data_IF_045867124663
#
_entry.id   IF_045867124663
#
_cell.length_a   1.000
_cell.length_b   1.000
_cell.length_c   1.000
_cell.angle_alpha   90.00
_cell.angle_beta   90.00
_cell.angle_gamma   90.00
#
_symmetry.space_group_name_H-M   'P 1'
#
loop_
_entity.id
_entity.type
_entity.pdbx_description
1 polymer ?
#
# COMPACT_ATOMS: atom_id res chain seq x y z
N UNK A 1 -12.44 17.44 1.22
CA UNK A 1 -12.28 18.36 0.22
C UNK A 1 -10.74 17.90 0.18
N UNK A 2 -10.48 17.71 -1.44
CA UNK A 2 -9.10 17.54 -1.59
C UNK A 2 -8.48 19.03 -1.25
N UNK A 3 -7.11 19.28 -1.20
CA UNK A 3 -6.51 20.23 -1.15
C UNK A 3 -5.08 20.23 -2.01
N UNK A 4 -5.59 19.77 -3.40
CA UNK A 4 -4.62 20.55 -4.33
C UNK A 4 -4.93 22.08 -4.78
N UNK A 5 -3.54 22.67 -5.14
CA UNK A 5 -3.33 23.82 -4.57
C UNK A 5 -2.38 24.18 -5.92
N UNK A 6 -1.73 25.80 -5.21
CA UNK A 6 -0.69 25.72 -5.96
C UNK A 6 0.52 25.78 -5.89
N UNK A 7 0.90 24.54 -5.20
CA UNK A 7 2.36 23.75 -4.59
C UNK A 7 2.67 22.76 -5.47
N UNK A 8 1.16 21.89 -5.50
CA UNK A 8 0.89 20.84 -6.69
C UNK A 8 1.44 21.30 -8.10
N UNK A 9 0.63 22.51 -8.56
CA UNK A 9 0.84 22.89 -9.79
C UNK A 9 2.23 23.58 -9.82
N UNK A 10 3.35 24.25 -9.13
CA UNK A 10 4.25 24.50 -8.92
C UNK A 10 5.47 23.44 -9.71
N UNK A 11 5.12 22.44 -8.29
CA UNK A 11 5.88 20.81 -8.19
C UNK A 11 5.62 19.79 -9.81
N UNK A 12 4.53 20.22 -10.24
CA UNK A 12 4.09 19.52 -11.55
C UNK A 12 4.82 20.58 -12.83
N UNK A 13 4.54 21.68 -12.95
CA UNK A 13 5.27 22.46 -14.09
C UNK A 13 6.84 22.39 -13.71
N UNK A 14 7.38 22.02 -12.60
CA UNK A 14 8.84 22.20 -12.61
C UNK A 14 9.43 20.63 -13.42
N UNK A 15 8.32 19.51 -13.11
CA UNK A 15 8.88 18.42 -13.74
C UNK A 15 8.84 18.20 -15.11
N UNK A 16 7.01 18.94 -15.36
CA UNK A 16 7.20 18.81 -16.78
C UNK A 16 8.54 19.72 -17.72
N UNK A 17 8.54 21.01 -17.66
CA UNK A 17 9.66 21.69 -17.99
C UNK A 17 10.94 21.31 -18.12
N UNK A 18 11.25 20.03 -17.02
CA UNK A 18 12.62 19.54 -17.41
C UNK A 18 12.54 18.06 -18.45
N UNK A 19 11.36 17.98 -19.10
CA UNK A 19 11.24 16.87 -19.89
C UNK A 19 11.57 15.63 -19.22
N UNK A 20 12.05 15.26 -17.79
CA UNK A 20 12.26 14.45 -17.57
C UNK A 20 11.12 13.66 -16.41
N UNK A 21 10.59 12.67 -16.87
CA UNK A 21 9.01 12.38 -16.40
C UNK A 21 9.18 10.81 -15.62
N UNK A 22 10.25 9.91 -16.21
CA UNK A 22 10.76 8.67 -16.07
C UNK A 22 11.06 8.11 -14.64
N UNK A 23 10.69 7.51 -13.81
CA UNK A 23 11.16 7.24 -11.75
C UNK A 23 12.18 7.34 -11.64
N UNK A 24 13.45 6.56 -12.93
CA UNK A 24 14.79 6.58 -12.82
C UNK A 24 15.67 7.24 -13.51
N UNK A 25 16.51 7.80 -13.59
CA UNK A 25 17.42 8.69 -14.31
C UNK A 25 17.01 10.22 -14.60
N UNK A 26 16.37 10.42 -13.62
CA UNK A 26 15.83 11.78 -13.58
C UNK A 26 16.30 13.35 -13.53
N UNK A 27 16.24 13.94 -13.58
CA UNK A 27 16.89 15.33 -12.87
C UNK A 27 16.42 15.93 -11.50
N UNK A 28 15.03 15.27 -10.97
CA UNK A 28 14.69 15.48 -9.54
C UNK A 28 14.75 14.79 -8.69
N UNK A 29 14.70 13.77 -9.24
CA UNK A 29 14.14 12.41 -8.06
C UNK A 29 13.29 12.44 -7.48
N UNK A 30 12.15 13.28 -7.98
CA UNK A 30 11.13 13.29 -7.50
C UNK A 30 10.01 11.61 -6.22
N UNK A 31 10.60 11.09 -7.15
CA UNK A 31 10.24 9.43 -6.82
C UNK A 31 10.75 8.75 -5.71
N UNK A 32 12.41 9.16 -6.04
CA UNK A 32 12.82 8.85 -4.97
C UNK A 32 12.72 9.74 -3.23
N UNK A 33 12.39 10.84 -3.48
CA UNK A 33 12.16 11.62 -2.22
C UNK A 33 10.86 11.17 -1.95
N UNK A 34 10.02 10.88 -2.59
CA UNK A 34 8.49 10.66 -1.97
C UNK A 34 8.45 9.12 -1.51
N UNK A 35 9.31 8.55 -1.62
CA UNK A 35 9.69 7.10 -1.03
C UNK A 35 10.33 7.28 0.37
N UNK A 36 11.20 7.81 0.05
CA UNK A 36 12.01 8.67 1.29
C UNK A 36 11.42 9.35 2.25
N UNK A 37 10.79 10.17 1.98
CA UNK A 37 9.60 11.08 3.05
C UNK A 37 8.46 9.69 3.59
N UNK A 38 7.93 8.92 2.84
CA UNK A 38 7.13 8.41 3.07
C UNK A 38 7.81 7.22 3.83
N UNK A 39 9.01 6.67 4.45
CA UNK A 39 9.66 5.97 4.78
C UNK A 39 9.74 6.75 6.04
N UNK A 40 9.83 7.62 6.16
CA UNK A 40 9.98 8.37 7.63
C UNK A 40 8.83 8.98 8.32
N UNK A 41 7.52 9.29 7.65
CA UNK A 41 6.30 9.54 7.72
C UNK A 41 5.28 8.59 8.52
N UNK A 42 5.97 7.25 7.99
CA UNK A 42 4.85 5.89 8.26
C UNK A 42 6.02 4.88 9.50
N UNK A 43 6.88 5.81 9.42
CA UNK A 43 8.16 4.74 10.22
C UNK A 43 8.42 3.18 9.60
N UNK A 44 8.54 3.28 8.62
CA UNK A 44 8.90 1.92 7.75
C UNK A 44 10.07 1.97 7.47
N UNK A 45 10.85 0.94 6.67
CA UNK A 45 12.32 0.78 6.49
C UNK A 45 12.05 0.90 4.99
N UNK A 46 11.01 0.81 4.21
CA UNK A 46 10.78 0.17 2.89
C UNK A 46 9.45 1.35 2.40
N UNK A 47 9.49 1.77 1.64
CA UNK A 47 8.10 2.57 0.79
C UNK A 47 8.73 2.04 -1.07
N UNK A 48 7.49 2.03 -1.53
CA UNK A 48 7.79 1.47 -2.98
C UNK A 48 5.91 2.22 -3.49
N UNK A 49 6.40 3.43 -4.21
CA UNK A 49 5.46 4.05 -5.14
C UNK A 49 5.09 3.30 -5.77
N UNK A 50 3.40 3.36 -6.87
CA UNK A 50 3.05 2.38 -7.48
C UNK A 50 1.67 3.41 -8.38
N UNK A 51 1.14 2.59 -9.78
CA UNK A 51 0.24 3.16 -10.22
C UNK A 51 -1.17 3.68 -9.60
N UNK A 52 -1.55 2.35 -8.22
CA UNK A 52 -2.71 2.54 -7.81
C UNK A 52 -2.60 1.64 -6.17
N UNK A 53 -3.50 1.85 -5.15
CA UNK A 53 -3.56 1.01 -4.31
C UNK A 53 -4.01 -0.62 -4.91
N UNK A 54 -4.21 -1.04 -5.98
CA UNK A 54 -4.90 -2.40 -6.43
C UNK A 54 -3.01 -3.16 -6.81
N UNK A 55 -2.86 -1.65 -7.42
CA UNK A 55 -0.87 -2.42 -7.70
C UNK A 55 -0.04 -2.64 -6.67
N UNK A 56 -0.28 -1.66 -5.41
CA UNK A 56 0.55 -2.37 -4.09
C UNK A 56 -0.42 -3.70 -3.28
N UNK A 57 -1.63 -3.92 -3.66
CA UNK A 57 -2.34 -4.88 -2.57
C UNK A 57 -1.90 -6.48 -3.74
N UNK A 58 -1.58 -6.15 -5.03
CA UNK A 58 -1.41 -7.22 -5.78
C UNK A 58 0.25 -7.39 -5.85
N UNK A 59 1.14 -6.55 -5.80
CA UNK A 59 2.28 -6.70 -5.51
C UNK A 59 2.65 -7.09 -4.33
N UNK A 60 2.09 -6.80 -3.16
CA UNK A 60 2.43 -7.36 -1.78
C UNK A 60 1.82 -8.77 -1.88
N UNK A 61 0.93 -9.41 -2.60
CA UNK A 61 0.45 -10.78 -2.07
C UNK A 61 1.44 -11.74 -2.83
N UNK A 62 1.76 -11.32 -4.00
CA UNK A 62 3.06 -11.58 -4.82
C UNK A 62 4.29 -11.77 -4.51
N UNK A 63 4.85 -10.71 -4.01
CA UNK A 63 6.20 -10.50 -3.06
C UNK A 63 5.92 -12.18 -1.51
N UNK A 64 4.89 -11.48 -1.36
CA UNK A 64 4.79 -12.74 -0.03
C UNK A 64 4.65 -14.38 -0.53
N UNK A 65 4.59 -14.56 -2.16
CA UNK A 65 4.82 -15.89 -2.81
C UNK A 65 3.01 -16.71 -2.89
N UNK A 66 1.97 -15.60 -2.84
CA UNK A 66 0.99 -16.13 -2.66
C UNK A 66 -0.20 -16.09 -4.36
N UNK A 67 -0.43 -16.82 -4.52
CA UNK A 67 -0.93 -17.10 -6.01
C UNK A 67 -1.72 -18.45 -5.90
N UNK A 68 -2.04 -19.68 -7.09
CA UNK A 68 -2.68 -20.01 -7.62
C UNK A 68 -2.84 -21.38 -6.42
N UNK A 69 -3.88 -21.81 -5.77
CA UNK A 69 -4.25 -22.63 -4.83
C UNK A 69 -3.99 -21.80 -3.64
N UNK A 70 -3.87 -21.15 -3.38
CA UNK A 70 -3.94 -20.56 -1.92
C UNK A 70 -4.91 -19.52 -1.87
N UNK A 71 -5.64 -19.39 -0.65
CA UNK A 71 -6.94 -18.48 0.19
C UNK A 71 -6.21 -17.36 0.51
N UNK A 72 -6.96 -16.60 0.36
CA UNK A 72 -6.77 -15.17 1.36
C UNK A 72 -8.30 -14.30 1.79
N UNK A 73 -8.28 -14.51 3.12
CA UNK A 73 -9.04 -14.45 3.66
C UNK A 73 -9.56 -12.38 3.81
N UNK A 74 -10.87 -12.07 3.21
CA UNK A 74 -10.98 -10.64 3.23
C UNK A 74 -12.27 -10.17 3.65
N UNK A 75 -12.48 -8.94 4.16
CA UNK A 75 -13.75 -8.59 4.64
C UNK A 75 -14.74 -8.67 3.96
N UNK A 76 -16.17 -8.44 4.23
CA UNK A 76 -16.94 -8.74 3.07
C UNK A 76 -17.80 -7.05 2.70
N UNK A 77 -17.17 -6.28 3.90
CA UNK A 77 -17.30 -4.90 3.48
C UNK A 77 -16.12 -3.91 3.29
N UNK A 78 -15.77 -3.78 1.91
CA UNK A 78 -14.36 -3.14 1.44
C UNK A 78 -15.02 -2.87 -0.24
N UNK A 79 -13.75 -1.76 -0.45
CA UNK A 79 -13.95 -1.20 -2.04
C UNK A 79 -13.35 -2.82 -2.63
N UNK A 80 -14.41 -2.90 -3.69
CA UNK A 80 -13.45 -4.59 -4.69
C UNK A 80 -12.42 -4.98 -4.87
N UNK A 81 -11.35 -4.03 -5.08
CA UNK A 81 -9.98 -4.16 -5.33
C UNK A 81 -9.30 -5.05 -4.40
N UNK A 82 -9.84 -5.20 -2.90
CA UNK A 82 -9.19 -5.54 -1.80
C UNK A 82 -9.43 -7.41 -2.55
N UNK A 83 -10.63 -7.88 -2.64
CA UNK A 83 -10.78 -8.93 -3.35
C UNK A 83 -10.34 -9.21 -4.73
N UNK A 84 -10.52 -8.41 -5.80
CA UNK A 84 -9.88 -8.54 -6.77
C UNK A 84 -8.24 -8.96 -6.85
N UNK A 85 -7.80 -7.82 -6.07
CA UNK A 85 -6.08 -8.40 -6.05
C UNK A 85 -5.96 -9.74 -5.41
N UNK A 86 -6.65 -10.39 -4.70
CA UNK A 86 -6.20 -11.83 -4.61
C UNK A 86 -6.82 -12.54 -5.81
N UNK A 87 -7.96 -12.09 -6.43
CA UNK A 87 -8.37 -13.39 -8.08
C UNK A 87 -7.06 -12.65 -8.36
N UNK A 88 -6.38 -11.76 -9.00
CA UNK A 88 -5.38 -11.11 -10.01
C UNK A 88 -4.23 -11.98 -9.53
N UNK A 89 -3.94 -12.39 -8.91
CA UNK A 89 -2.64 -12.91 -8.40
C UNK A 89 -2.88 -14.46 -8.67
N UNK A 90 -4.10 -15.20 -8.93
CA UNK A 90 -4.68 -16.52 -9.27
C UNK A 90 -5.06 -17.41 -7.72
N UNK A 91 -4.83 -16.52 -6.38
CA UNK A 91 -5.95 -16.66 -5.35
C UNK A 91 -6.82 -16.92 -5.06
N UNK A 92 -7.32 -17.76 -4.12
CA UNK A 92 -8.87 -17.61 -3.73
C UNK A 92 -9.32 -16.91 -3.13
N UNK A 93 -10.11 -15.76 -3.10
CA UNK A 93 -10.74 -14.78 -1.90
C UNK A 93 -11.81 -15.52 -0.91
N UNK A 94 -11.69 -15.33 0.35
CA UNK A 94 -12.56 -16.38 1.17
C UNK A 94 -13.28 -15.15 2.33
N UNK A 95 -14.68 -14.68 1.87
CA UNK A 95 -14.96 -13.75 2.53
C UNK A 95 -15.26 -14.22 3.90
N UNK A 96 -14.56 -12.99 4.49
CA UNK A 96 -15.38 -12.88 6.01
C UNK A 96 -16.01 -11.99 6.81
N UNK A 97 -17.07 -12.09 7.65
CA UNK A 97 -18.06 -11.29 8.07
C UNK A 97 -17.28 -9.90 8.60
N UNK A 98 -17.98 -9.35 8.41
CA UNK A 98 -17.77 -7.88 9.54
C UNK A 98 -18.59 -8.12 10.46
N UNK A 99 -18.21 -7.29 11.75
CA UNK A 99 -18.45 -6.56 13.02
C UNK A 99 -18.92 -5.24 13.13
N UNK A 100 -19.81 -5.03 14.18
CA UNK A 100 -20.15 -3.44 14.28
C UNK A 100 -19.20 -2.64 14.38
N UNK A 101 -18.14 -2.55 13.82
CA UNK A 101 -17.11 -1.46 13.74
C UNK A 101 -17.34 -1.17 12.03
N UNK A 102 -17.69 -2.60 11.37
CA UNK A 102 -17.75 -2.62 9.95
C UNK A 102 -16.58 -2.62 9.88
N UNK A 103 -15.13 -3.20 9.92
CA UNK A 103 -14.43 -3.95 9.88
C UNK A 103 -14.58 -5.34 9.87
N UNK A 104 -13.21 -6.41 9.67
CA UNK A 104 -13.57 -7.48 9.33
C UNK A 104 -13.42 -8.60 10.84
N UNK A 105 -14.38 -9.43 10.91
CA UNK A 105 -14.69 -9.76 12.59
C UNK A 105 -13.54 -10.86 12.50
N UNK A 106 -12.57 -10.83 13.61
CA UNK A 106 -11.86 -11.54 14.22
C UNK A 106 -12.01 -13.31 14.10
N UNK A 107 -13.46 -13.17 14.95
CA UNK A 107 -14.18 -14.81 15.08
C UNK A 107 -14.38 -15.12 13.52
N UNK A 108 -14.67 -14.73 12.65
CA UNK A 108 -15.19 -15.25 11.52
C UNK A 108 -13.90 -15.62 10.45
N UNK A 109 -12.68 -14.97 11.14
CA UNK A 109 -11.31 -15.20 10.43
C UNK A 109 -11.02 -16.28 10.94
N UNK A 110 -11.18 -17.05 12.19
CA UNK A 110 -10.64 -17.96 12.84
C UNK A 110 -11.38 -18.98 11.92
N UNK A 111 -13.06 -19.15 11.80
CA UNK A 111 -14.00 -20.27 11.87
C UNK A 111 -13.37 -19.79 9.55
N UNK A 112 -13.12 -19.18 8.91
CA UNK A 112 -12.83 -19.34 7.69
C UNK A 112 -11.45 -20.11 6.94
N UNK A 113 -10.40 -20.01 8.44
CA UNK A 113 -9.00 -20.63 8.38
C UNK A 113 -9.17 -22.16 7.84
N UNK A 114 -8.60 -22.56 6.79
CA UNK A 114 -8.04 -24.13 5.93
C UNK A 114 -6.64 -23.99 5.56
N UNK A 115 -6.25 -25.43 5.61
CA UNK A 115 -4.75 -25.45 5.72
C UNK A 115 -4.18 -24.61 3.86
N UNK A 116 -5.72 -24.00 2.88
CA UNK A 116 -5.12 -23.41 2.11
C UNK A 116 -5.03 -22.26 2.26
N UNK A 117 -5.00 -21.67 3.44
CA UNK A 117 -5.01 -20.40 3.54
C UNK A 117 -3.95 -19.37 4.32
N UNK A 118 -3.40 -18.80 3.53
CA UNK A 118 -1.92 -18.07 3.54
C UNK A 118 -1.99 -16.38 4.40
N UNK A 119 -2.63 -15.93 3.90
CA UNK A 119 -3.43 -14.36 4.13
C UNK A 119 -4.53 -14.21 5.15
N UNK A 120 -4.42 -12.96 5.28
CA UNK A 120 -5.79 -12.19 5.81
C UNK A 120 -5.40 -10.66 5.04
N UNK A 121 -6.40 -10.09 4.67
CA UNK A 121 -6.13 -8.67 4.29
C UNK A 121 -7.34 -7.97 4.86
N UNK A 122 -6.79 -7.44 6.13
CA UNK A 122 -7.54 -6.26 6.86
C UNK A 122 -7.79 -4.90 6.29
N UNK A 123 -9.04 -4.69 6.00
CA UNK A 123 -9.44 -3.32 5.51
C UNK A 123 -9.86 -2.39 6.90
N UNK A 124 -8.76 -1.20 6.69
CA UNK A 124 -8.86 -0.20 7.43
C UNK A 124 -10.00 1.09 7.05
N UNK A 125 -11.29 0.71 6.86
CA UNK A 125 -12.59 1.27 6.07
C UNK A 125 -12.88 2.36 6.88
N UNK A 126 -12.88 3.50 5.92
CA UNK A 126 -12.90 5.24 5.93
C UNK A 126 -12.35 5.72 6.95
N UNK A 127 -11.18 5.36 7.47
CA UNK A 127 -10.68 5.36 8.71
C UNK A 127 -10.70 4.76 9.93
N UNK A 128 -11.61 3.53 9.87
CA UNK A 128 -11.81 3.38 11.21
C UNK A 128 -10.78 1.81 10.69
N UNK A 129 -9.77 1.84 12.30
CA UNK A 129 -8.96 0.19 12.40
C UNK A 129 -9.01 -0.85 12.81
N UNK A 130 -9.50 -1.82 11.65
CA UNK A 130 -9.36 -3.01 12.50
C UNK A 130 -8.97 -3.50 13.68
N UNK A 131 -9.29 -4.30 14.77
CA UNK A 131 -8.69 -5.05 15.83
C UNK A 131 -7.45 -5.88 15.14
N UNK A 132 -6.33 -4.88 15.18
CA UNK A 132 -4.98 -5.52 14.48
C UNK A 132 -4.39 -6.26 15.50
N UNK A 133 -4.68 -6.20 16.99
CA UNK A 133 -3.95 -7.13 18.14
C UNK A 133 -5.11 -8.27 17.84
N UNK A 134 -6.10 -8.53 17.45
CA UNK A 134 -6.60 -9.82 17.06
C UNK A 134 -6.50 -10.65 15.94
N UNK A 135 -6.21 -9.80 14.93
CA UNK A 135 -5.73 -10.44 14.25
C UNK A 135 -4.22 -10.89 13.77
N UNK A 136 -3.45 -10.08 14.29
CA UNK A 136 -1.78 -10.04 14.22
C UNK A 136 -2.08 -11.55 15.25
N UNK A 137 -2.63 -11.72 16.50
CA UNK A 137 -2.56 -13.08 17.08
C UNK A 137 -2.84 -14.08 16.34
N UNK A 138 -4.36 -13.76 15.69
CA UNK A 138 -4.75 -15.12 14.80
C UNK A 138 -3.68 -15.25 13.89
N UNK A 139 -2.71 -14.33 12.67
CA UNK A 139 -2.22 -14.42 11.96
C UNK A 139 -0.79 -15.61 12.29
N UNK A 140 -0.45 -15.04 13.62
CA UNK A 140 0.64 -15.95 14.51
C UNK A 140 0.70 -16.90 14.84
N UNK A 141 -0.65 -17.11 15.68
CA UNK A 141 -1.32 -18.63 15.99
C UNK A 141 -1.51 -19.74 14.45
N UNK A 142 -1.43 -19.17 13.72
CA UNK A 142 -1.90 -20.14 12.29
C UNK A 142 -0.53 -20.18 11.05
N UNK A 143 0.48 -19.20 11.22
CA UNK A 143 1.73 -19.17 10.75
C UNK A 143 0.41 -18.18 9.06
N UNK A 144 0.08 -17.12 8.70
CA UNK A 144 -0.81 -16.14 7.99
C UNK A 144 -0.04 -15.66 7.99
N UNK A 145 0.47 -14.99 7.01
CA UNK A 145 0.73 -13.36 6.34
C UNK A 145 -0.37 -12.21 6.45
N UNK A 146 -0.16 -10.92 7.12
CA UNK A 146 -1.03 -9.80 6.56
C UNK A 146 -0.47 -8.79 5.84
N UNK A 147 -1.73 -8.67 4.92
CA UNK A 147 -1.58 -7.71 3.73
C UNK A 147 -3.02 -6.54 4.64
N UNK A 148 -2.37 -5.33 5.03
CA UNK A 148 -2.85 -3.95 5.46
C UNK A 148 -3.60 -3.37 4.07
N UNK A 149 -4.83 -3.46 4.21
CA UNK A 149 -5.54 -2.93 3.06
C UNK A 149 -5.76 -0.83 3.92
N UNK A 150 -4.98 0.00 3.75
CA UNK A 150 -5.22 0.92 4.33
C UNK A 150 -5.07 1.88 3.64
N UNK A 151 -5.61 1.88 2.07
CA UNK A 151 -6.17 2.69 1.14
C UNK A 151 -7.80 3.16 1.22
N UNK A 152 -8.18 3.48 2.38
CA UNK A 152 -9.05 4.45 2.98
C UNK A 152 -8.92 5.25 3.99
N UNK A 153 -7.58 5.03 4.76
CA UNK A 153 -6.96 5.32 5.89
C UNK A 153 -5.37 5.73 6.06
N UNK A 154 -5.26 6.49 5.19
CA UNK A 154 -3.94 6.90 4.81
C UNK A 154 -3.46 7.98 6.21
N UNK A 155 -2.43 7.52 6.77
CA UNK A 155 -2.06 8.39 7.71
C UNK A 155 -2.51 7.79 8.79
N UNK A 156 -3.92 7.25 9.02
CA UNK A 156 -4.34 6.81 10.52
C UNK A 156 -3.49 6.14 11.17
N UNK A 157 -3.57 5.66 12.92
CA UNK A 157 -3.01 5.21 13.55
C UNK A 157 -4.21 4.11 14.14
N UNK A 158 -3.59 3.19 14.75
CA UNK A 158 -3.28 1.86 15.95
C UNK A 158 -2.54 2.13 17.07
N UNK A 159 -3.25 2.46 18.41
CA UNK A 159 -2.23 2.10 19.15
C UNK A 159 -0.72 2.75 19.10
N UNK A 160 -0.66 4.05 18.18
CA UNK A 160 0.08 5.24 18.40
C UNK A 160 1.32 4.53 16.79
N UNK A 161 1.00 3.22 16.21
CA UNK A 161 1.45 2.93 14.81
C UNK A 161 0.69 3.41 13.83
N UNK A 162 1.34 3.43 12.49
CA UNK A 162 0.64 3.70 11.42
C UNK A 162 -0.51 3.20 10.82
N UNK A 163 -1.62 3.40 10.14
CA UNK A 163 -2.21 1.95 9.64
C UNK A 163 -1.26 1.64 8.76
N UNK A 164 -1.01 0.36 7.95
CA UNK A 164 -0.04 0.17 6.67
C UNK A 164 1.12 -0.04 7.36
N UNK A 165 1.65 -0.16 8.75
CA UNK A 165 3.08 -0.64 8.96
C UNK A 165 2.50 -1.80 9.92
N UNK A 166 1.33 -2.39 10.27
CA UNK A 166 1.69 -3.44 11.15
C UNK A 166 1.58 -4.74 10.81
N UNK A 167 1.49 -5.40 9.54
CA UNK A 167 1.34 -6.00 9.47
C UNK A 167 2.61 -6.42 8.06
N UNK A 168 2.78 -7.50 7.47
CA UNK A 168 3.63 -8.11 6.51
C UNK A 168 3.89 -7.07 5.72
N UNK A 169 3.08 -6.49 5.06
CA UNK A 169 2.81 -5.23 3.92
C UNK A 169 1.70 -4.34 4.23
N UNK A 170 1.68 -3.29 3.89
CA UNK A 170 0.78 -1.98 4.02
C UNK A 170 0.45 -1.79 2.65
N UNK A 171 -0.74 -1.59 2.13
CA UNK A 171 -1.38 -0.45 0.64
C UNK A 171 -1.81 0.75 1.05
N UNK A 172 -0.93 1.51 0.25
CA UNK A 172 -1.82 2.82 0.56
C UNK A 172 -2.77 2.92 -1.04
N UNK A 173 -3.69 4.08 -1.44
CA UNK A 173 -3.91 4.72 -2.51
C UNK A 173 -3.94 6.23 -2.26
N UNK A 174 -3.24 7.09 -3.26
CA UNK A 174 -3.56 8.03 -4.04
C UNK A 174 -4.58 8.87 -5.16
N UNK A 175 -5.74 7.96 -5.19
CA UNK A 175 -6.52 7.44 -6.41
C UNK A 175 -7.51 9.23 -5.78
N UNK A 176 -8.05 9.92 -6.48
CA UNK A 176 -8.31 11.55 -6.37
C UNK A 176 -9.18 11.31 -5.02
N UNK A 177 -10.35 10.57 -4.98
CA UNK A 177 -11.05 10.06 -3.61
C UNK A 177 -10.04 9.87 -2.34
N UNK A 178 -8.96 9.97 -2.34
CA UNK A 178 -8.05 9.52 -0.99
C UNK A 178 -7.87 10.59 0.01
N UNK A 179 -7.20 10.79 0.82
CA UNK A 179 -6.52 12.10 1.84
C UNK A 179 -5.45 12.82 1.15
N UNK A 180 -4.77 12.30 0.52
CA UNK A 180 -3.52 11.94 -0.13
C UNK A 180 -3.95 11.79 -1.95
N UNK A 181 -4.09 12.63 -2.59
CA UNK A 181 -4.22 12.36 -4.36
C UNK A 181 -3.26 12.86 -5.27
N UNK A 182 -2.98 12.24 -5.97
CA UNK A 182 -2.23 12.54 -7.25
C UNK A 182 -2.95 12.08 -8.52
N UNK A 183 -4.80 12.26 -8.31
CA UNK A 183 -5.55 11.71 -9.44
C UNK A 183 -5.37 10.11 -9.31
N UNK A 184 -4.54 9.53 -9.73
CA UNK A 184 -4.25 7.65 -9.50
C UNK A 184 -2.77 7.75 -8.72
N UNK A 185 -2.87 6.53 -7.93
CA UNK A 185 -1.67 6.51 -7.05
C UNK A 185 -1.58 5.56 -6.14
N UNK A 186 -0.44 4.84 -5.48
CA UNK A 186 -0.43 4.20 -4.60
C UNK A 186 0.84 3.93 -4.41
N UNK A 187 0.63 3.42 -3.01
CA UNK A 187 2.37 2.38 -2.39
C UNK A 187 2.70 1.46 -1.66
N UNK A 188 3.32 0.68 -1.80
CA UNK A 188 3.70 -0.24 -0.84
C UNK A 188 4.46 -0.26 0.42
N UNK A 189 4.12 -0.35 1.47
CA UNK A 189 4.92 -0.18 2.63
C UNK A 189 5.65 -1.61 3.43
N UNK A 190 6.29 -1.72 3.77
CA UNK A 190 6.79 -2.91 4.51
C UNK A 190 8.69 -2.79 5.25
N UNK A 191 8.28 -3.51 6.63
CA UNK A 191 9.66 -3.27 6.84
C UNK A 191 10.84 -5.02 7.18
N UNK A 192 9.76 -5.86 6.23
CA UNK A 192 10.87 -6.28 5.36
C UNK A 192 11.89 -6.04 3.93
N UNK A 193 13.06 -6.79 4.16
CA UNK A 193 14.21 -6.24 2.67
C UNK A 193 13.77 -7.02 1.74
N UNK A 194 13.02 -8.07 2.10
CA UNK A 194 13.18 -9.26 0.94
C UNK A 194 11.42 -8.81 0.32
N UNK A 195 10.33 -8.96 0.97
CA UNK A 195 9.47 -8.40 0.52
C UNK A 195 9.33 -7.05 -0.21
N UNK A 196 10.35 -6.25 0.27
CA UNK A 196 10.49 -4.97 -0.83
C UNK A 196 10.99 -5.29 -1.81
N UNK A 197 12.10 -6.22 -2.12
CA UNK A 197 13.00 -6.58 -3.23
C UNK A 197 12.01 -7.30 -4.05
N UNK A 198 10.62 -8.47 -3.59
CA UNK A 198 10.31 -8.91 -4.82
C UNK A 198 8.94 -7.96 -5.41
N UNK A 199 8.71 -7.48 -4.36
CA UNK A 199 7.42 -6.16 -5.09
C UNK A 199 8.49 -5.48 -6.01
N UNK A 200 9.51 -4.81 -5.40
CA UNK A 200 10.53 -4.53 -6.46
C UNK A 200 10.48 -4.82 -7.80
N UNK A 201 10.53 -5.91 -7.99
CA UNK A 201 10.86 -7.07 -9.15
C UNK A 201 9.79 -7.37 -9.95
N UNK A 202 8.73 -7.32 -8.95
CA UNK A 202 7.31 -7.48 -9.98
C UNK A 202 6.63 -6.12 -10.23
N UNK A 203 6.56 -4.92 -9.66
CA UNK A 203 6.18 -3.80 -10.52
C UNK A 203 6.56 -3.44 -11.47
N UNK A 204 8.10 -3.73 -11.48
CA UNK A 204 8.61 -3.41 -12.73
C UNK A 204 9.08 -4.25 -13.85
N UNK A 205 8.89 -4.40 -14.63
CA UNK A 205 9.09 -5.22 -16.06
C UNK A 205 10.58 -5.11 -16.45
N UNK A 206 11.16 -4.32 -16.39
CA UNK A 206 12.66 -3.82 -16.69
C UNK A 206 13.52 -3.36 -15.24
N UNK A 207 13.30 -3.78 -14.01
CA UNK A 207 13.63 -4.12 -12.92
C UNK A 207 14.91 -3.88 -12.54
N UNK A 208 15.76 -5.04 -13.54
CA UNK A 208 17.40 -5.44 -13.74
C UNK A 208 17.71 -4.05 -14.33
N UNK A 209 17.07 -3.54 -15.33
CA UNK A 209 17.75 -2.42 -16.18
C UNK A 209 17.66 -1.32 -15.44
N UNK A 210 16.90 -0.72 -14.70
CA UNK A 210 16.85 0.13 -14.39
C UNK A 210 17.08 0.28 -11.98
N UNK A 211 16.88 -0.57 -12.12
CA UNK A 211 17.02 -0.60 -10.73
C UNK A 211 18.31 -1.62 -9.94
N UNK A 212 19.48 -1.78 -11.07
CA UNK A 212 20.37 -2.85 -10.72
C UNK A 212 21.16 -2.37 -10.07
N UNK A 213 21.46 -1.27 -9.02
CA UNK A 213 21.97 -0.33 -8.04
C UNK A 213 20.99 -1.02 -6.65
N UNK A 214 19.66 -1.07 -6.74
CA UNK A 214 18.88 -1.39 -5.77
C UNK A 214 18.99 -2.68 -5.48
N UNK A 215 19.30 -3.79 -6.65
CA UNK A 215 18.93 -5.11 -6.93
C UNK A 215 20.64 -5.82 -6.59
N UNK A 216 21.74 -4.85 -6.08
CA UNK A 216 22.81 -5.74 -5.78
C UNK A 216 23.03 -6.78 -4.99
N UNK A 217 22.22 -6.51 -3.56
CA UNK A 217 21.93 -7.80 -2.67
C UNK A 217 20.90 -8.25 -2.67
N UNK A 218 19.71 -8.15 -3.78
CA UNK A 218 19.40 -9.11 -3.96
C UNK A 218 19.49 -10.68 -3.39
N UNK A 219 19.45 -11.75 -2.86
CA UNK A 219 19.26 -13.10 -2.55
C UNK A 219 18.28 -14.09 -3.43
N UNK A 220 17.30 -13.11 -3.83
CA UNK A 220 16.03 -14.07 -4.45
C UNK A 220 16.38 -13.93 -6.05
N UNK A 221 15.88 -14.83 -6.94
CA UNK A 221 15.67 -15.09 -8.15
C UNK A 221 14.91 -14.18 -9.06
N UNK A 222 15.10 -13.69 -9.60
CA UNK A 222 14.65 -12.43 -10.90
C UNK A 222 13.32 -13.49 -11.48
N UNK A 223 12.29 -12.69 -11.68
CA UNK A 223 10.86 -13.33 -11.79
C UNK A 223 10.18 -12.29 -13.02
N UNK A 224 8.95 -12.79 -13.52
CA UNK A 224 8.51 -12.13 -14.47
C UNK A 224 7.34 -11.26 -13.42
N UNK A 225 7.59 -9.53 -13.99
CA UNK A 225 6.96 -8.75 -13.65
C UNK A 225 5.45 -7.87 -14.50
N UNK A 226 5.16 -6.71 -13.53
CA UNK A 226 3.94 -6.27 -14.50
C UNK A 226 4.56 -4.82 -14.47
N UNK A 227 3.88 -3.86 -15.43
CA UNK A 227 4.28 -2.46 -15.14
C UNK A 227 3.35 -1.87 -14.30
N UNK A 228 3.43 -1.29 -13.47
CA UNK A 228 2.73 -0.54 -12.12
C UNK A 228 3.84 0.55 -11.47
N UNK A 229 4.71 0.45 -12.47
CA UNK A 229 5.82 2.04 -11.49
C UNK A 229 4.80 3.48 -11.76
N UNK A 230 4.92 4.51 -11.17
CA UNK A 230 4.68 5.70 -10.78
C UNK A 230 5.66 6.47 -11.52
N UNK A 231 5.01 7.42 -12.08
CA UNK A 231 6.32 8.79 -12.31
C UNK A 231 6.61 9.36 -11.74
N UNK A 232 7.69 10.49 -12.05
CA UNK A 232 8.10 11.90 -11.58
C UNK A 232 7.04 12.73 -11.34
N UNK A 233 5.67 13.04 -12.30
CA UNK A 233 4.72 14.57 -12.05
C UNK A 233 3.87 13.91 -11.00
N UNK A 234 3.70 12.58 -10.94
CA UNK A 234 2.42 11.66 -9.84
C UNK A 234 3.48 12.18 -8.39
N UNK A 235 4.39 12.05 -8.72
CA UNK A 235 5.56 11.78 -7.23
C UNK A 235 5.57 13.31 -6.91
N UNK A 236 6.15 14.28 -7.47
CA UNK A 236 6.05 15.56 -6.90
C UNK A 236 4.90 15.95 -6.58
N UNK A 237 3.53 15.81 -7.53
CA UNK A 237 2.43 15.94 -6.41
C UNK A 237 1.99 15.38 -5.07
N UNK A 238 2.73 14.13 -4.75
CA UNK A 238 2.53 13.20 -4.00
C UNK A 238 3.48 13.74 -2.88
N UNK A 239 4.72 14.84 -2.85
CA UNK A 239 5.34 14.84 -1.79
C UNK A 239 4.84 16.30 -1.30
N UNK A 240 4.06 17.01 -2.00
CA UNK A 240 3.28 18.63 -1.40
C UNK A 240 2.21 17.85 -0.58
N UNK A 241 1.45 16.80 -0.99
CA UNK A 241 0.01 16.10 -0.48
C UNK A 241 0.96 15.65 1.03
N UNK A 242 1.94 14.64 1.10
CA UNK A 242 3.25 14.35 2.31
C UNK A 242 3.16 15.25 3.30
N UNK A 243 3.71 16.39 2.91
CA UNK A 243 3.88 17.59 4.17
C UNK A 243 3.02 17.85 4.76
N UNK A 244 1.24 17.58 3.98
CA UNK A 244 0.29 18.42 4.94
C UNK A 244 -0.65 17.23 5.48
N UNK A 245 -0.62 15.82 5.67
CA UNK A 245 -0.76 14.34 5.62
C UNK A 245 -1.71 14.85 7.07
N UNK A 246 -1.11 15.00 8.10
CA UNK A 246 -1.42 15.29 9.42
C UNK A 246 -2.15 16.26 9.93
N UNK A 247 -2.00 17.48 9.40
CA UNK A 247 -2.30 18.51 9.06
C UNK A 247 -4.05 18.31 8.99
N UNK A 248 -4.40 17.57 7.59
CA UNK A 248 -5.24 17.40 6.83
C UNK A 248 -6.10 16.44 7.71
N UNK A 249 -5.37 15.35 8.67
CA UNK A 249 -5.83 14.59 9.52
C UNK A 249 -6.80 15.06 10.78
N UNK A 250 -6.16 16.35 11.33
CA UNK A 250 -6.25 16.90 12.39
C UNK A 250 -7.84 17.77 11.72
N UNK A 251 -7.59 18.36 10.84
CA UNK A 251 -8.96 19.02 10.12
C UNK A 251 -9.95 18.26 10.26
N UNK A 252 -10.15 17.25 10.06
CA UNK A 252 -11.55 15.84 9.64
C UNK A 252 -11.61 15.57 10.91
N UNK A 253 -10.90 15.41 11.80
CA UNK A 253 -11.40 14.96 13.28
C UNK A 253 -11.84 16.33 13.88
N UNK A 254 -11.67 17.60 13.73
CA UNK A 254 -12.52 19.00 14.33
C UNK A 254 -13.43 18.90 13.63
N UNK A 255 -14.15 18.75 12.01
CA UNK A 255 -15.37 18.46 11.96
C UNK A 255 -15.99 17.37 12.00
N UNK A 256 -15.44 16.09 12.43
CA UNK A 256 -16.34 15.36 13.34
C UNK A 256 -16.68 15.11 14.23
N UNK A 257 -15.59 16.45 15.60
CA UNK A 257 -16.53 16.57 16.43
C UNK A 257 -17.62 17.35 16.37
N UNK A 258 -17.91 17.96 15.89
CA UNK A 258 -19.40 18.79 15.41
C UNK A 258 -20.49 18.09 14.88
#
# INVERSE_FOLDING_TARGET
MYRVGKEEAEAVSRVVLSGSYFKTRNVYNETEQAENEMKELFGVKNALTMTSGMAALVSGLTALGIGPGNQVIVPAYTYIATAMAVVAVGAIPVIAECDETLTIDPEDVKRKITPATKAIIPVHIQGFPCNMDAICAIAKEHDLKIVEDACQADGGKYHGKRLGTIGDVGALSFNQYKLMSTGEGGALLTNDNLLYQRALIYHDSNAVAFFGDQLKDVQEKLFCGVEYRTNEIQSAMLREQLKRMDSMIDSLRIIKKR
#
